data_IF_684204070787
#
_entry.id   IF_684204070787
#
_cell.length_a   1.000
_cell.length_b   1.000
_cell.length_c   1.000
_cell.angle_alpha   90.00
_cell.angle_beta   90.00
_cell.angle_gamma   90.00
#
_symmetry.space_group_name_H-M   'P 1'
#
loop_
_entity.id
_entity.type
_entity.pdbx_description
1 polymer ?
#
# COMPACT_ATOMS: atom_id res chain seq x y z
N UNK A 1 -4.75 -5.96 -9.30
CA UNK A 1 -4.65 -5.82 -7.78
C UNK A 1 -5.71 -7.33 -7.47
N UNK A 2 -5.65 -8.33 -7.12
CA UNK A 2 -6.87 -9.11 -6.82
C UNK A 2 -7.59 -9.23 -5.58
N UNK A 3 -9.07 -9.44 -6.58
CA UNK A 3 -10.18 -9.01 -5.85
C UNK A 3 -10.42 -9.16 -4.29
N UNK A 4 -9.49 -10.24 -4.10
CA UNK A 4 -9.33 -10.95 -2.70
C UNK A 4 -8.61 -9.32 -1.69
N UNK A 5 -7.75 -9.15 -2.37
CA UNK A 5 -6.79 -7.80 -1.38
C UNK A 5 -7.92 -6.49 -1.62
N UNK A 6 -8.87 -6.57 -2.32
CA UNK A 6 -9.10 -5.47 -2.47
C UNK A 6 -10.45 -5.15 -1.39
N UNK A 7 -10.75 -6.48 -1.48
CA UNK A 7 -12.04 -6.68 -0.35
C UNK A 7 -11.55 -6.66 1.41
N UNK A 8 -10.37 -6.92 1.30
CA UNK A 8 -9.64 -7.11 2.34
C UNK A 8 -9.28 -5.86 3.26
N UNK A 9 -8.96 -4.79 1.83
CA UNK A 9 -8.14 -3.79 2.33
C UNK A 9 -9.29 -2.53 2.19
N UNK A 10 -10.89 -2.64 1.92
CA UNK A 10 -12.11 -2.02 1.80
C UNK A 10 -12.82 -2.36 3.58
N UNK A 11 -12.70 -3.90 4.06
CA UNK A 11 -13.57 -4.11 4.94
C UNK A 11 -12.10 -3.59 6.41
N UNK A 12 -11.10 -3.58 6.79
CA UNK A 12 -9.95 -2.47 7.23
C UNK A 12 -10.60 -1.36 7.21
N UNK A 13 -10.45 -0.64 6.57
CA UNK A 13 -10.61 0.50 6.25
C UNK A 13 -12.16 0.99 6.84
N UNK A 14 -13.26 -0.15 6.59
CA UNK A 14 -14.74 -0.17 6.99
C UNK A 14 -14.40 -0.24 8.89
N UNK A 15 -13.78 -0.95 9.43
CA UNK A 15 -13.58 -1.17 10.48
C UNK A 15 -12.97 -0.46 11.32
N UNK A 16 -11.76 0.22 10.90
CA UNK A 16 -10.93 1.41 11.15
C UNK A 16 -11.85 2.66 11.15
N UNK A 17 -13.15 2.70 10.33
CA UNK A 17 -14.24 3.87 10.87
C UNK A 17 -15.31 3.51 11.47
N UNK A 18 -15.45 2.18 12.00
CA UNK A 18 -16.54 2.23 13.07
C UNK A 18 -16.71 2.32 14.29
N UNK A 19 -15.16 2.70 14.53
CA UNK A 19 -15.00 3.68 15.88
C UNK A 19 -15.23 4.88 16.09
N UNK A 20 -16.11 5.64 14.75
CA UNK A 20 -16.46 6.73 14.48
C UNK A 20 -18.12 7.28 15.46
N UNK A 21 -17.88 8.00 16.15
CA UNK A 21 -19.09 8.28 16.93
C UNK A 21 -19.30 9.84 16.67
N UNK A 22 -20.61 9.88 15.53
CA UNK A 22 -21.43 11.45 14.79
C UNK A 22 -21.42 12.35 16.22
N UNK A 23 -21.56 11.85 17.24
CA UNK A 23 -21.58 12.96 18.23
C UNK A 23 -20.45 13.70 19.00
N UNK A 24 -19.10 12.76 18.51
CA UNK A 24 -18.41 13.42 18.68
C UNK A 24 -17.56 14.88 17.97
N UNK A 25 -18.50 14.88 16.97
CA UNK A 25 -18.18 15.98 15.59
C UNK A 25 -19.06 17.08 16.13
N UNK A 26 -18.73 17.97 16.98
CA UNK A 26 -19.23 19.30 17.12
C UNK A 26 -18.24 20.48 16.67
N UNK A 27 -17.00 19.62 16.88
CA UNK A 27 -15.66 20.48 16.26
C UNK A 27 -14.92 19.88 15.14
N UNK A 28 -15.35 20.42 13.79
CA UNK A 28 -14.90 20.15 12.39
C UNK A 28 -13.57 19.52 12.18
N UNK A 29 -13.18 18.54 13.32
CA UNK A 29 -12.23 17.93 12.95
C UNK A 29 -12.27 16.59 12.75
N UNK A 30 -13.40 15.79 13.54
CA UNK A 30 -13.82 14.71 13.79
C UNK A 30 -13.87 13.65 12.48
N UNK A 31 -14.63 14.18 11.22
CA UNK A 31 -14.81 13.55 10.06
C UNK A 31 -13.58 13.22 9.21
N UNK A 32 -12.46 13.84 9.03
CA UNK A 32 -11.68 13.79 8.78
C UNK A 32 -10.35 12.40 8.94
N UNK A 33 -10.39 12.80 10.73
CA UNK A 33 -9.56 11.96 11.30
C UNK A 33 -10.47 10.36 11.19
N UNK A 34 -11.39 9.62 11.26
CA UNK A 34 -12.09 8.29 11.29
C UNK A 34 -11.58 8.06 9.76
N UNK A 35 -12.12 8.93 8.72
CA UNK A 35 -11.68 8.35 7.19
C UNK A 35 -10.35 8.02 6.94
N UNK A 36 -9.24 9.25 7.57
CA UNK A 36 -7.56 8.93 7.60
C UNK A 36 -7.32 7.83 8.34
N UNK A 37 -7.57 6.95 9.46
CA UNK A 37 -7.42 5.93 10.09
C UNK A 37 -7.60 5.17 9.34
N UNK A 38 -8.84 4.37 8.78
CA UNK A 38 -9.20 3.26 7.81
C UNK A 38 -8.63 3.20 6.85
N UNK A 39 -8.43 4.81 6.27
CA UNK A 39 -7.32 4.93 5.01
C UNK A 39 -6.38 4.20 5.22
N UNK A 40 -5.61 4.85 6.12
CA UNK A 40 -4.32 4.48 6.13
C UNK A 40 -3.92 3.09 6.94
N UNK A 41 -4.47 2.79 7.93
CA UNK A 41 -5.15 0.93 8.16
C UNK A 41 -5.12 0.63 6.93
N UNK A 42 -5.88 0.29 5.88
CA UNK A 42 -6.10 -0.41 4.48
C UNK A 42 -4.94 0.01 3.91
N UNK A 43 -4.39 1.09 3.77
CA UNK A 43 -3.11 1.15 2.77
C UNK A 43 -1.96 0.56 3.34
N UNK A 44 -1.97 0.93 4.62
CA UNK A 44 -0.51 -0.28 5.44
C UNK A 44 -0.68 -2.16 5.20
N UNK A 45 -2.56 -2.45 5.43
CA UNK A 45 -2.57 -3.87 5.06
C UNK A 45 -2.23 -4.08 3.75
N UNK A 46 -2.19 -2.72 2.51
CA UNK A 46 -2.29 -2.91 1.58
C UNK A 46 -0.91 -3.74 0.41
N UNK A 47 -0.02 -2.20 1.70
CA UNK A 47 1.19 -2.31 1.40
C UNK A 47 2.02 -3.43 1.57
N UNK A 48 1.89 -4.24 3.17
CA UNK A 48 2.32 -5.55 3.66
C UNK A 48 2.32 -6.62 3.34
N UNK A 49 0.77 -6.44 2.11
CA UNK A 49 0.85 -7.75 1.41
C UNK A 49 1.12 -7.53 -0.04
N UNK A 50 1.85 -6.37 -0.37
CA UNK A 50 2.01 -6.47 -2.09
C UNK A 50 3.41 -6.95 -1.83
N UNK A 51 4.43 -6.75 -1.04
CA UNK A 51 5.98 -7.37 -1.43
C UNK A 51 5.80 -8.48 -1.93
N UNK A 52 6.28 -8.43 -3.07
CA UNK A 52 7.37 -10.04 -3.40
C UNK A 52 8.50 -10.18 -3.19
N UNK A 53 8.57 -11.22 -2.82
CA UNK A 53 10.09 -11.55 -2.45
C UNK A 53 10.91 -11.97 -3.58
N UNK A 54 12.01 -11.48 -3.49
CA UNK A 54 13.14 -11.80 -4.78
C UNK A 54 13.27 -12.98 -5.09
N UNK A 55 13.09 -14.46 -4.20
CA UNK A 55 12.86 -15.42 -4.20
C UNK A 55 11.65 -16.13 -5.33
N UNK A 56 10.66 -15.71 -5.14
CA UNK A 56 9.34 -15.88 -5.39
C UNK A 56 9.23 -15.32 -6.95
N UNK A 57 9.59 -14.40 -7.00
CA UNK A 57 9.55 -13.26 -7.98
C UNK A 57 10.39 -12.34 -8.77
N UNK A 58 10.79 -11.94 -9.78
CA UNK A 58 12.06 -10.53 -10.38
C UNK A 58 10.54 -10.13 -11.11
N UNK A 59 10.86 -8.29 -11.01
CA UNK A 59 10.19 -7.94 -11.78
C UNK A 59 10.92 -7.68 -13.28
N UNK A 60 10.55 -6.71 -14.15
CA UNK A 60 10.80 -6.62 -15.50
C UNK A 60 12.21 -5.31 -15.45
N UNK A 61 13.12 -5.88 -15.98
CA UNK A 61 14.68 -5.23 -15.79
C UNK A 61 14.19 -3.51 -15.56
N UNK A 62 13.42 -2.87 -16.86
CA UNK A 62 13.43 -1.48 -17.17
C UNK A 62 12.03 -1.16 -16.44
N UNK A 63 11.39 -2.15 -15.75
CA UNK A 63 10.40 -1.67 -14.44
C UNK A 63 11.20 -0.35 -13.73
N UNK A 64 9.89 0.63 -13.08
CA UNK A 64 10.40 1.11 -11.91
C UNK A 64 9.48 0.61 -11.00
N UNK A 65 10.21 0.21 -9.66
CA UNK A 65 9.52 -0.54 -8.70
C UNK A 65 9.70 0.05 -7.63
N UNK A 66 9.34 -0.19 -6.26
CA UNK A 66 9.40 0.09 -4.94
C UNK A 66 10.50 -1.25 -4.97
N UNK A 67 11.47 -1.26 -3.96
CA UNK A 67 12.13 -2.24 -3.49
C UNK A 67 12.77 -2.02 -2.07
N UNK A 68 12.91 -3.01 -1.02
CA UNK A 68 13.24 -3.05 0.14
C UNK A 68 14.46 -3.23 0.34
N UNK A 69 15.16 -2.05 0.43
CA UNK A 69 16.66 -2.33 1.17
C UNK A 69 16.82 -1.66 2.59
N UNK A 70 17.24 -3.02 3.47
CA UNK A 70 17.08 -2.76 4.60
C UNK A 70 16.18 -1.77 5.79
N UNK A 71 15.17 -2.69 4.91
CA UNK A 71 13.84 -2.38 5.51
C UNK A 71 13.06 -1.24 4.98
N UNK A 72 13.83 -0.37 4.57
CA UNK A 72 13.19 1.16 3.78
C UNK A 72 13.06 1.14 2.49
N UNK A 73 11.59 1.28 2.29
CA UNK A 73 11.37 1.16 0.77
C UNK A 73 11.80 2.53 -0.11
N UNK A 74 12.36 2.19 -1.27
CA UNK A 74 13.14 3.17 -2.32
C UNK A 74 12.17 2.60 -3.68
N UNK A 75 12.30 3.75 -4.09
CA UNK A 75 12.25 3.49 -6.00
C UNK A 75 13.04 3.01 -6.64
N UNK A 76 13.19 1.70 -7.11
CA UNK A 76 14.45 0.95 -7.73
C UNK A 76 14.06 0.98 -9.60
N UNK A 77 14.95 0.72 -10.25
CA UNK A 77 15.01 -0.06 -11.61
C UNK A 77 14.64 -1.51 -11.28
N UNK A 78 14.14 -2.50 -11.84
CA UNK A 78 13.77 -3.49 -11.99
C UNK A 78 15.20 -4.06 -12.29
N UNK A 79 15.88 -3.88 -12.73
CA UNK A 79 17.58 -4.39 -12.83
C UNK A 79 18.49 -4.56 -11.70
N UNK A 80 18.24 -3.23 -10.93
CA UNK A 80 18.80 -3.46 -9.77
C UNK A 80 18.32 -4.61 -8.96
N UNK A 81 17.19 -4.87 -9.00
CA UNK A 81 16.37 -5.85 -7.80
C UNK A 81 16.93 -7.29 -8.63
N UNK A 82 16.65 -7.57 -9.71
CA UNK A 82 17.18 -8.41 -10.80
C UNK A 82 18.73 -9.09 -10.18
N UNK A 83 19.41 -8.11 -10.47
CA UNK A 83 21.07 -8.06 -9.73
C UNK A 83 21.20 -8.56 -8.38
N UNK A 84 20.15 -8.15 -7.83
CA UNK A 84 20.33 -8.62 -6.15
C UNK A 84 21.29 -7.18 -5.36
N UNK A 85 21.33 -5.93 -6.14
CA UNK A 85 22.15 -4.94 -5.28
C UNK A 85 21.64 -4.39 -3.73
N UNK A 86 22.55 -3.98 -3.22
CA UNK A 86 22.19 -3.82 -1.93
C UNK A 86 21.28 -4.41 -1.32
N UNK A 87 21.14 -5.80 -1.13
CA UNK A 87 20.28 -6.96 -0.60
C UNK A 87 19.16 -6.51 -0.31
N UNK A 88 18.11 -6.07 -1.45
CA UNK A 88 17.25 -6.15 -1.76
C UNK A 88 16.48 -7.48 -1.57
N UNK A 89 15.74 -7.31 -0.77
CA UNK A 89 14.57 -8.71 -0.16
C UNK A 89 13.64 -9.25 -0.92
N UNK A 90 13.09 -7.73 -1.26
CA UNK A 90 11.34 -7.78 -1.50
C UNK A 90 11.24 -6.37 -2.49
N UNK A 91 10.43 -6.50 -3.39
CA UNK A 91 9.57 -5.54 -4.53
C UNK A 91 8.06 -5.43 -4.85
N UNK A 92 7.77 -4.36 -4.76
CA UNK A 92 6.38 -4.41 -5.11
C UNK A 92 6.48 -3.51 -6.63
N UNK A 93 5.16 -3.37 -7.36
CA UNK A 93 4.52 -2.37 -8.30
C UNK A 93 4.63 -1.02 -7.71
N UNK A 94 4.86 -0.32 -8.17
CA UNK A 94 4.46 1.24 -8.29
C UNK A 94 3.28 1.32 -8.03
N UNK A 95 2.30 1.69 -6.90
CA UNK A 95 0.66 1.62 -7.08
C UNK A 95 0.73 2.99 -8.16
N UNK A 96 -0.12 2.75 -9.43
CA UNK A 96 -0.74 3.91 -10.11
C UNK A 96 -1.86 4.25 -9.18
N UNK A 97 -1.87 5.81 -8.88
CA UNK A 97 -3.36 5.89 -8.68
C UNK A 97 -3.66 7.10 -9.87
N UNK A 98 -5.06 6.49 -10.78
CA UNK A 98 -5.76 6.93 -11.70
C UNK A 98 -7.06 7.75 -10.99
N UNK A 99 -6.62 9.19 -11.02
CA UNK A 99 -7.77 10.10 -10.11
C UNK A 99 -8.82 9.87 -11.28
N UNK A 100 -9.27 9.82 -12.06
CA UNK A 100 -10.23 9.80 -13.04
C UNK A 100 -10.74 8.84 -13.37
N UNK A 101 -11.27 7.55 -12.21
CA UNK A 101 -12.07 7.08 -11.76
C UNK A 101 -13.45 7.27 -11.92
N UNK A 102 -14.83 8.17 -12.30
CA UNK A 102 -15.45 8.49 -11.75
C UNK A 102 -16.37 7.39 -11.97
N UNK A 103 -17.09 6.27 -10.94
CA UNK A 103 -18.27 5.51 -11.10
C UNK A 103 -19.64 6.01 -11.64
#
# INVERSE_FOLDING_TARGET
>A
MNEILKKRIEEAAREGSKHYDPNVSKYSQGKQVGYLRGFNEGACYALSHQWISVEEALPEANENVLALIGGVPVVAKGYHVRARLRDITHWMPIPKFEPNKTE
#
